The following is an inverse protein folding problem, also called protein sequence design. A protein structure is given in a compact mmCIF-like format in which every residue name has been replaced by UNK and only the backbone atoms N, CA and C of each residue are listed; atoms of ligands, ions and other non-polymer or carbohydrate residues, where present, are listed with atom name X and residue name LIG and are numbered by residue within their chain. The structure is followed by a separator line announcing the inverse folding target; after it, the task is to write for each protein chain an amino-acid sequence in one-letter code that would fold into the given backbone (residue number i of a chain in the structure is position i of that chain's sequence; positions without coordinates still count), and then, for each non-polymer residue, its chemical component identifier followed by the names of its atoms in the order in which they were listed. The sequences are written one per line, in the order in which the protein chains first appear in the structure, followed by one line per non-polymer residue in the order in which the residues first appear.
data_IF_237024787055
#
_entry.id   IF_237024787055
#
_cell.length_a   1.000
_cell.length_b   1.000
_cell.length_c   1.000
_cell.angle_alpha   90.00
_cell.angle_beta   90.00
_cell.angle_gamma   90.00
#
_symmetry.space_group_name_H-M   'P 1'
#
loop_
_entity.id
_entity.type
_entity.pdbx_description
1 polymer ?
#
# COMPACT_ATOMS: atom_id res chain seq x y z
N UNK A 1 10.80 11.92 4.16
CA UNK A 1 12.04 11.59 4.47
C UNK A 1 12.37 10.51 3.85
N UNK A 2 13.91 10.29 3.20
CA UNK A 2 14.27 9.25 2.46
C UNK A 2 14.71 8.25 3.61
N UNK A 3 15.39 7.25 3.45
CA UNK A 3 15.84 6.06 4.58
C UNK A 3 15.31 6.49 6.08
N UNK A 4 13.61 6.10 5.67
CA UNK A 4 12.81 6.71 7.46
C UNK A 4 12.92 4.83 7.33
N UNK A 5 12.70 4.23 9.09
CA UNK A 5 12.72 3.61 9.52
C UNK A 5 12.10 3.59 10.94
N UNK A 6 10.42 2.58 11.38
CA UNK A 6 10.06 2.54 12.65
C UNK A 6 9.78 0.97 12.66
N UNK A 7 9.98 0.89 13.80
CA UNK A 7 9.43 -0.59 14.67
C UNK A 7 8.99 -0.56 15.60
N UNK A 8 7.93 -1.29 16.17
CA UNK A 8 7.10 -1.81 17.41
C UNK A 8 6.34 -0.16 17.66
N UNK A 9 5.50 0.06 16.70
CA UNK A 9 4.94 1.55 17.13
C UNK A 9 3.53 1.56 16.98
N UNK A 10 2.88 2.08 17.17
CA UNK A 10 1.19 2.40 16.78
C UNK A 10 0.73 3.06 16.29
N UNK A 11 0.30 3.09 14.75
CA UNK A 11 -0.55 4.11 13.80
C UNK A 11 -1.95 4.34 13.37
N UNK A 12 -2.87 5.14 14.64
CA UNK A 12 -4.02 4.75 14.96
C UNK A 12 -5.18 5.92 14.19
N UNK A 13 -5.32 6.20 13.24
CA UNK A 13 -6.67 6.67 13.08
C UNK A 13 -7.27 6.50 11.93
N UNK A 14 -8.22 7.01 11.24
CA UNK A 14 -9.44 6.24 9.76
C UNK A 14 -8.80 6.51 8.77
N UNK A 15 -9.17 7.48 8.07
CA UNK A 15 -8.97 7.61 6.65
C UNK A 15 -7.27 8.27 6.62
N UNK A 16 -6.54 8.03 5.26
CA UNK A 16 -5.26 8.13 5.12
C UNK A 16 -4.03 8.52 6.57
N UNK A 17 -4.12 7.48 7.15
CA UNK A 17 -3.59 7.33 8.32
C UNK A 17 -1.66 7.31 8.15
N UNK A 18 -1.19 7.03 7.02
CA UNK A 18 0.20 6.48 6.86
C UNK A 18 0.81 7.38 5.41
N UNK A 19 1.44 8.58 5.45
CA UNK A 19 1.57 8.57 4.05
C UNK A 19 3.12 8.40 3.69
N UNK A 20 3.26 7.51 3.04
CA UNK A 20 4.59 7.47 2.33
C UNK A 20 4.63 8.06 0.99
N UNK A 21 5.37 9.29 1.42
CA UNK A 21 5.89 10.15 0.59
C UNK A 21 7.12 9.57 -0.61
N UNK A 22 7.37 10.81 -1.65
CA UNK A 22 7.12 11.75 -1.64
C UNK A 22 6.15 11.98 -2.30
N UNK A 23 5.33 13.11 -2.44
CA UNK A 23 3.81 13.39 -2.98
C UNK A 23 4.00 13.12 -4.49
N UNK A 24 2.54 12.50 -5.41
CA UNK A 24 3.02 12.18 -6.92
C UNK A 24 2.72 13.85 -7.41
N UNK A 25 3.68 13.41 -8.50
CA UNK A 25 4.20 14.75 -9.51
C UNK A 25 3.06 15.85 -9.91
N UNK A 26 1.57 15.73 -10.15
CA UNK A 26 0.50 15.76 -10.40
C UNK A 26 0.18 16.89 -9.12
N UNK A 27 -0.11 16.45 -8.31
CA UNK A 27 0.45 17.03 -6.85
C UNK A 27 1.19 18.10 -6.40
N UNK A 28 2.17 17.52 -6.23
CA UNK A 28 3.33 18.78 -6.28
C UNK A 28 3.10 20.25 -7.14
N UNK A 29 2.97 19.55 -8.59
CA UNK A 29 2.32 20.81 -10.02
C UNK A 29 1.56 21.63 -9.26
N UNK A 30 0.09 20.57 -8.79
CA UNK A 30 -1.17 21.69 -8.17
C UNK A 30 -1.02 21.90 -6.57
N UNK A 31 0.06 22.10 -6.05
CA UNK A 31 0.28 22.48 -4.83
C UNK A 31 1.46 23.22 -4.73
N UNK A 32 1.84 23.56 -5.53
CA UNK A 32 3.43 24.22 -5.46
C UNK A 32 3.43 25.97 -4.86
N UNK A 33 2.52 26.43 -4.77
CA UNK A 33 2.67 27.78 -3.91
C UNK A 33 2.77 27.51 -2.46
N UNK A 34 1.84 26.10 -2.29
CA UNK A 34 1.70 25.69 -0.79
C UNK A 34 3.47 24.96 -0.20
N UNK A 35 3.55 24.40 -0.99
CA UNK A 35 4.53 23.50 -0.69
C UNK A 35 6.21 24.24 -0.60
N UNK A 36 7.00 23.64 0.68
CA UNK A 36 8.05 24.15 0.63
C UNK A 36 9.13 23.62 -0.71
N UNK A 37 10.08 24.15 -1.06
CA UNK A 37 10.96 24.66 -2.00
C UNK A 37 12.10 23.02 -1.89
N UNK A 38 12.07 22.40 -0.36
CA UNK A 38 12.51 20.88 -0.07
C UNK A 38 11.68 19.91 -0.49
N UNK A 39 10.52 20.30 -0.63
CA UNK A 39 9.23 19.27 -1.03
C UNK A 39 9.06 19.06 -2.37
N UNK A 40 9.24 20.33 -3.29
CA UNK A 40 9.19 20.51 -4.68
C UNK A 40 10.79 19.67 -4.88
N UNK A 41 11.49 20.00 -4.73
CA UNK A 41 12.40 19.56 -5.48
C UNK A 41 13.18 18.00 -4.91
N UNK A 42 12.36 17.00 -3.93
CA UNK A 42 12.37 15.77 -3.48
C UNK A 42 12.08 14.53 -4.67
N UNK A 43 13.25 14.62 -5.71
CA UNK A 43 13.80 13.50 -6.45
C UNK A 43 14.23 12.45 -5.93
N UNK A 44 13.22 11.16 -7.08
CA UNK A 44 14.01 9.45 -6.40
C UNK A 44 12.91 9.02 -5.81
N UNK A 45 13.44 7.66 -5.37
CA UNK A 45 12.42 6.62 -4.49
C UNK A 45 12.61 7.01 -3.13
N UNK A 46 11.34 7.45 -2.06
CA UNK A 46 12.21 7.30 -0.70
C UNK A 46 11.99 5.66 -0.52
N UNK A 47 13.00 5.44 0.94
CA UNK A 47 12.68 3.77 1.52
C UNK A 47 12.36 4.09 2.38
N UNK A 48 11.17 3.40 3.15
CA UNK A 48 10.58 3.15 4.31
C UNK A 48 10.64 1.63 4.40
N UNK A 49 10.70 1.78 5.87
CA UNK A 49 11.11 0.83 6.50
C UNK A 49 10.18 0.72 7.99
N UNK A 50 9.03 -0.29 7.88
CA UNK A 50 7.93 -0.72 8.95
C UNK A 50 7.89 -2.00 9.95
N UNK A 51 9.19 -2.42 10.35
CA UNK A 51 8.98 -3.80 11.23
C UNK A 51 8.30 -3.57 12.69
N UNK A 52 7.21 -4.59 12.53
CA UNK A 52 6.54 -5.37 13.84
C UNK A 52 5.46 -4.46 14.40
N UNK A 53 5.19 -3.44 13.32
CA UNK A 53 4.20 -2.16 13.69
C UNK A 53 2.63 -2.46 13.20
N UNK A 54 1.51 -1.90 14.77
CA UNK A 54 0.10 -1.91 14.56
C UNK A 54 -0.12 -0.80 13.57
N UNK A 55 -0.69 -0.64 12.57
CA UNK A 55 -1.20 0.63 12.02
C UNK A 55 -2.93 0.37 11.08
N UNK A 56 -3.91 1.23 11.78
CA UNK A 56 -4.53 1.28 11.95
C UNK A 56 -5.45 2.08 10.81
N UNK A 57 -7.05 1.82 10.37
CA UNK A 57 -7.21 2.85 9.48
C UNK A 57 -8.56 2.17 8.78
N UNK A 58 -9.51 3.05 8.03
CA UNK A 58 -10.24 3.01 7.21
C UNK A 58 -10.12 2.72 5.99
N UNK A 59 -9.95 3.52 5.26
CA UNK A 59 -9.55 4.43 4.16
C UNK A 59 -8.10 4.53 3.34
N UNK A 60 -7.98 3.75 2.51
CA UNK A 60 -6.39 4.57 2.08
C UNK A 60 -5.51 4.29 3.15
N UNK A 61 -5.44 3.46 3.91
CA UNK A 61 -5.21 4.09 5.42
C UNK A 61 -3.22 3.88 4.96
N UNK A 62 -2.97 3.33 4.39
CA UNK A 62 -1.37 3.44 3.88
C UNK A 62 -1.47 3.96 2.49
N UNK A 63 -1.08 4.43 2.25
CA UNK A 63 -0.84 6.04 1.04
C UNK A 63 0.48 6.61 0.18
N UNK A 64 0.60 6.94 -0.78
CA UNK A 64 2.21 7.45 -1.59
C UNK A 64 2.48 6.87 -2.54
N UNK A 65 3.78 7.12 -2.77
CA UNK A 65 4.83 6.54 -3.80
C UNK A 65 6.47 6.47 -3.12
N UNK A 66 6.22 6.07 -1.98
CA UNK A 66 7.60 6.17 -1.47
C UNK A 66 7.81 3.67 -1.86
N UNK A 67 9.21 3.69 -2.10
CA UNK A 67 9.37 2.14 -1.52
C UNK A 67 9.45 1.81 -0.60
N UNK A 68 8.48 1.25 0.09
CA UNK A 68 8.08 0.87 1.45
C UNK A 68 7.99 -0.66 2.19
N UNK A 69 8.76 -0.85 2.44
CA UNK A 69 8.67 -2.22 3.61
C UNK A 69 7.73 -2.34 4.13
N UNK A 70 7.07 -3.05 5.00
CA UNK A 70 5.92 -3.21 6.24
C UNK A 70 6.49 -5.32 6.34
N UNK A 71 7.01 -4.96 7.20
CA UNK A 71 7.46 -6.61 8.16
C UNK A 71 6.68 -6.79 8.69
N UNK A 72 6.22 -7.85 8.97
CA UNK A 72 5.34 -8.85 10.23
C UNK A 72 4.31 -7.39 11.12
N UNK A 73 4.10 -6.68 10.19
CA UNK A 73 2.81 -5.55 10.65
C UNK A 73 1.63 -6.46 10.61
N UNK A 74 1.01 -5.77 12.07
CA UNK A 74 -1.08 -6.28 11.93
C UNK A 74 -1.51 -4.90 11.25
N UNK A 75 -2.26 -5.28 10.05
CA UNK A 75 -2.48 -4.10 9.51
C UNK A 75 -4.23 -3.62 9.89
N UNK A 76 -5.02 -3.51 10.64
CA UNK A 76 -6.01 -3.37 11.27
C UNK A 76 -7.49 -2.39 10.69
N UNK A 77 -8.18 -2.30 9.91
CA UNK A 77 -8.69 -2.12 8.97
C UNK A 77 -9.86 -1.96 10.34
N UNK A 78 -10.25 -0.67 9.99
CA UNK A 78 -12.21 -0.14 11.28
C UNK A 78 -12.72 0.75 10.69
N UNK A 79 -13.67 -0.37 11.18
CA UNK A 79 -15.67 0.76 10.92
C UNK A 79 -15.62 2.15 11.01
N UNK A 80 -15.35 2.97 10.24
CA UNK A 80 -16.01 4.47 10.27
C UNK A 80 -17.24 4.61 10.21
N UNK A 81 -18.14 3.95 10.52
CA UNK A 81 -19.59 4.31 9.68
C UNK A 81 -19.96 3.82 8.66
N UNK A 82 -18.75 3.51 7.19
CA UNK A 82 -19.31 3.25 5.89
C UNK A 82 -19.24 1.89 6.08
N UNK A 83 -19.09 0.78 6.43
CA UNK A 83 -18.68 -0.42 6.29
C UNK A 83 -18.14 -0.83 5.23
N UNK A 84 -17.17 -0.62 4.85
CA UNK A 84 -16.25 -0.62 3.55
C UNK A 84 -14.62 -0.12 3.72
N UNK A 85 -13.89 -0.35 3.07
CA UNK A 85 -12.54 0.21 3.76
C UNK A 85 -11.40 -0.62 2.19
N UNK A 86 -10.51 0.36 1.99
CA UNK A 86 -9.08 0.27 1.47
C UNK A 86 -8.01 0.18 2.68
N UNK A 87 -7.34 -1.10 2.47
CA UNK A 87 -6.13 -0.46 3.40
C UNK A 87 -4.72 0.39 2.52
N UNK A 88 -4.00 0.00 1.42
CA UNK A 88 -3.60 0.01 0.42
C UNK A 88 -3.85 1.18 -0.80
N UNK A 89 -3.18 2.76 -0.72
CA UNK A 89 -3.31 3.22 -2.37
C UNK A 89 -2.10 3.84 -2.69
N UNK A 90 -1.40 3.04 -3.75
CA UNK A 90 -0.29 3.21 -4.16
C UNK A 90 -0.02 4.43 -5.14
N UNK A 91 0.69 5.06 -5.42
CA UNK A 91 1.00 6.21 -6.67
C UNK A 91 2.32 6.47 -6.95
N UNK A 92 2.42 4.94 -7.26
CA UNK A 92 3.92 4.78 -7.74
C UNK A 92 3.81 5.19 -9.42
N UNK A 93 5.53 5.90 -10.07
CA UNK A 93 5.26 5.92 -11.07
C UNK A 93 5.62 4.58 -11.68
N UNK A 94 5.45 4.40 -13.63
CA UNK A 94 6.21 3.06 -13.94
C UNK A 94 7.81 3.13 -13.71
N UNK A 95 8.53 4.34 -13.34
CA UNK A 95 9.82 4.16 -13.25
C UNK A 95 10.13 3.30 -11.81
N UNK A 96 9.47 3.71 -10.99
CA UNK A 96 9.69 3.26 -9.45
C UNK A 96 9.19 1.59 -10.14
N UNK A 97 10.46 0.73 -9.24
CA UNK A 97 10.02 -0.89 -9.76
C UNK A 97 9.95 -1.65 -8.56
N UNK A 98 10.20 -1.30 -7.16
CA UNK A 98 10.28 -2.19 -5.86
C UNK A 98 8.19 -1.60 -4.99
N UNK A 99 7.98 -0.16 -4.79
CA UNK A 99 6.43 -0.17 -4.54
C UNK A 99 6.09 -0.26 -2.88
N UNK A 100 5.02 -0.87 -2.59
CA UNK A 100 4.56 -1.47 -1.39
C UNK A 100 4.83 -2.78 -1.19
N UNK A 101 5.66 -3.27 -0.38
CA UNK A 101 6.28 -4.67 0.04
C UNK A 101 5.47 -5.14 1.48
N UNK A 102 4.29 -5.81 1.49
CA UNK A 102 3.77 -6.36 2.86
C UNK A 102 4.48 -8.10 3.04
N UNK A 103 5.17 -8.29 3.74
CA UNK A 103 6.01 -9.06 4.38
C UNK A 103 5.46 -9.51 5.80
N UNK A 104 4.37 -10.98 5.43
CA UNK A 104 4.40 -12.03 6.71
C UNK A 104 3.33 -10.95 7.65
N UNK A 105 2.49 -9.86 6.68
CA UNK A 105 1.60 -9.02 7.47
C UNK A 105 0.42 -9.96 7.90
N UNK A 106 -0.53 -9.51 8.67
CA UNK A 106 -1.67 -9.64 9.22
C UNK A 106 -2.75 -8.64 9.12
N UNK A 107 -3.63 -9.18 8.25
CA UNK A 107 -4.83 -8.00 7.97
C UNK A 107 -6.16 -8.40 8.84
N UNK A 108 -6.33 -7.42 9.86
CA UNK A 108 -7.57 -8.11 10.59
C UNK A 108 -8.54 -6.51 10.72
N UNK A 109 -8.98 -7.00 11.22
CA UNK A 109 -10.73 -5.47 11.24
C UNK A 109 -10.90 -5.17 13.01
N UNK A 110 -12.24 -4.79 12.79
CA UNK A 110 -13.09 -4.13 14.15
C UNK A 110 -13.92 -3.58 13.75
N UNK A 111 -15.09 -4.42 13.94
CA UNK A 111 -16.38 -3.86 13.37
C UNK A 111 -16.45 -3.82 11.91
N UNK A 112 -16.07 -4.49 10.67
CA UNK A 112 -16.58 -4.73 10.10
C UNK A 112 -17.24 -6.17 9.66
N UNK A 113 -18.14 -6.12 8.33
CA UNK A 113 -18.25 -7.56 7.94
C UNK A 113 -17.45 -8.19 6.74
N UNK A 114 -17.54 -9.39 6.68
CA UNK A 114 -16.56 -10.02 5.91
C UNK A 114 -17.07 -9.55 4.33
N UNK A 115 -15.55 -9.79 3.24
CA UNK A 115 -15.59 -9.33 2.08
C UNK A 115 -15.78 -7.57 2.57
N UNK A 116 -15.55 -7.16 2.66
CA UNK A 116 -15.65 -5.65 3.07
C UNK A 116 -14.81 -4.43 2.46
N UNK A 117 -13.74 -4.86 2.54
CA UNK A 117 -11.95 -4.34 2.53
C UNK A 117 -11.11 -4.81 1.43
N UNK A 118 -10.70 -4.10 1.03
CA UNK A 118 -10.02 -4.47 -0.47
C UNK A 118 -8.62 -4.32 0.15
N UNK A 119 -7.29 -4.72 0.03
CA UNK A 119 -6.22 -4.56 0.29
C UNK A 119 -5.46 -3.51 -0.54
N UNK A 120 -5.83 -3.44 -1.86
CA UNK A 120 -5.20 -2.37 -2.07
C UNK A 120 -6.18 -1.72 -3.30
N UNK A 121 -6.03 -0.43 -3.92
CA UNK A 121 -6.78 0.11 -5.09
C UNK A 121 -5.39 1.49 -5.53
N UNK A 122 -5.56 1.70 -6.82
CA UNK A 122 -4.25 2.58 -7.47
C UNK A 122 -4.97 4.15 -7.28
N UNK A 123 -4.14 4.68 -6.65
CA UNK A 123 -4.21 6.20 -6.34
C UNK A 123 -3.32 6.75 -7.64
N UNK A 124 -2.80 6.43 -8.55
CA UNK A 124 -2.59 6.54 -9.67
C UNK A 124 -2.04 5.18 -10.41
N UNK A 125 -2.10 5.61 -11.84
CA UNK A 125 -2.06 4.54 -12.84
C UNK A 125 -0.91 3.81 -13.26
N UNK A 126 0.23 3.95 -12.16
CA UNK A 126 1.21 2.88 -12.13
C UNK A 126 1.28 2.48 -10.83
N UNK A 127 0.20 2.69 -9.88
CA UNK A 127 0.24 1.97 -8.22
C UNK A 127 1.15 0.54 -8.11
N UNK A 128 2.12 0.17 -7.17
CA UNK A 128 2.47 -0.67 -7.23
C UNK A 128 2.39 -1.43 -5.66
N UNK A 129 1.74 -2.86 -5.45
CA UNK A 129 2.15 -3.29 -3.98
C UNK A 129 2.38 -4.64 -4.43
N UNK A 130 2.53 -5.39 -3.45
CA UNK A 130 3.52 -6.72 -3.39
C UNK A 130 2.88 -7.72 -2.37
N UNK A 131 2.25 -8.50 -1.66
CA UNK A 131 1.72 -8.90 -0.70
C UNK A 131 2.20 -10.83 -0.45
N UNK A 132 3.30 -10.42 0.11
CA UNK A 132 4.48 -11.85 0.64
C UNK A 132 4.15 -12.39 1.50
N UNK A 133 3.28 -13.65 1.55
CA UNK A 133 3.07 -14.76 2.71
C UNK A 133 2.49 -13.66 3.62
N UNK A 134 1.47 -13.18 3.65
CA UNK A 134 0.54 -12.61 4.17
C UNK A 134 -0.32 -13.15 4.92
N UNK A 135 -1.33 -12.95 5.74
CA UNK A 135 -3.00 -13.84 6.33
C UNK A 135 -3.80 -12.39 6.43
N UNK A 136 -5.02 -13.12 6.46
CA UNK A 136 -6.42 -12.31 5.71
C UNK A 136 -7.31 -12.86 6.54
N UNK A 137 -7.40 -11.76 7.66
CA UNK A 137 -9.55 -11.81 8.00
C UNK A 137 -10.47 -11.89 7.25
N UNK A 138 -11.55 -12.85 7.57
CA UNK A 138 -12.58 -12.93 6.44
C UNK A 138 -13.13 -11.38 6.03
N UNK A 139 -13.27 -10.34 6.23
CA UNK A 139 -13.41 -9.01 6.06
C UNK A 139 -12.73 -8.69 4.76
N UNK A 140 -11.87 -9.17 4.02
CA UNK A 140 -10.69 -9.22 3.32
C UNK A 140 -11.57 -10.04 2.20
N UNK A 141 -12.05 -8.74 1.07
CA UNK A 141 -12.99 -8.93 -0.58
C UNK A 141 -12.03 -10.41 -0.83
N UNK A 142 -12.57 -11.18 -1.12
CA UNK A 142 -11.72 -12.40 -2.39
C UNK A 142 -11.26 -11.63 -3.70
N UNK A 143 -11.90 -10.52 -4.19
CA UNK A 143 -11.00 -9.97 -5.11
C UNK A 143 -10.14 -9.26 -4.90
N UNK A 144 -9.68 -9.34 -4.01
CA UNK A 144 -8.48 -8.46 -3.13
C UNK A 144 -8.29 -7.40 -3.91
N UNK A 145 -8.39 -6.53 -4.82
CA UNK A 145 -7.68 -4.99 -5.49
C UNK A 145 -9.40 -4.63 -5.94
N UNK A 146 -9.68 -3.09 -6.23
CA UNK A 146 -10.45 -2.74 -6.64
C UNK A 146 -9.38 -1.37 -7.75
N UNK A 147 -10.27 -1.26 -8.50
CA UNK A 147 -9.59 -0.39 -9.92
C UNK A 147 -9.77 1.12 -9.87
N UNK A 148 -10.44 1.30 -8.68
CA UNK A 148 -10.27 2.94 -8.56
C UNK A 148 -12.14 3.85 -9.10
N UNK A 149 -13.16 3.12 -8.25
CA UNK A 149 -13.99 3.35 -9.17
C UNK A 149 -14.39 3.12 -10.33
N UNK A 150 -14.63 4.17 -11.60
CA UNK A 150 -14.96 4.09 -12.90
C UNK A 150 -13.80 4.38 -13.65
N UNK A 151 -12.70 4.13 -13.00
CA UNK A 151 -11.08 4.31 -14.30
C UNK A 151 -10.71 3.18 -14.69
N UNK A 152 -9.58 3.44 -15.39
CA UNK A 152 -9.12 1.85 -16.19
C UNK A 152 -7.55 1.80 -15.69
N UNK A 153 -7.43 2.19 -14.34
CA UNK A 153 -6.22 1.90 -14.14
C UNK A 153 -5.63 0.58 -13.51
N UNK A 154 -6.60 -0.38 -12.96
CA UNK A 154 -6.51 -2.55 -13.58
C UNK A 154 -5.34 -2.40 -14.66
N UNK A 155 -5.48 -1.59 -15.76
CA UNK A 155 -4.76 -2.22 -17.03
C UNK A 155 -3.43 -1.95 -16.63
N UNK A 156 -3.20 -1.23 -15.62
CA UNK A 156 -1.60 -0.01 -15.33
C UNK A 156 -0.93 -0.53 -13.86
N UNK A 157 -1.76 -0.44 -13.17
CA UNK A 157 -1.62 -0.95 -11.86
C UNK A 157 -0.64 -2.04 -11.65
N UNK A 158 -0.16 -2.67 -10.64
CA UNK A 158 1.06 -3.82 -10.54
C UNK A 158 0.94 -4.39 -9.62
N UNK A 159 0.12 -5.01 -9.18
CA UNK A 159 -0.56 -5.26 -7.62
C UNK A 159 -0.53 -7.26 -8.07
N UNK A 160 0.44 -7.67 -6.87
CA UNK A 160 0.95 -9.13 -7.31
C UNK A 160 1.12 -9.55 -5.46
N UNK A 161 0.74 -10.57 -5.59
CA UNK A 161 0.87 -11.49 -4.26
C UNK A 161 1.22 -12.92 -4.21
N UNK A 162 1.84 -13.23 -3.46
CA UNK A 162 2.90 -14.96 -3.29
C UNK A 162 2.28 -15.42 -1.84
N UNK A 163 1.53 -16.43 -1.48
CA UNK A 163 1.28 -17.19 -2.84
C UNK A 163 -0.58 -16.08 -3.76
N UNK A 164 -0.51 -15.99 -4.69
CA UNK A 164 -1.41 -15.73 -5.69
C UNK A 164 -2.94 -16.36 -5.18
N UNK A 165 -4.21 -15.99 -4.32
CA UNK A 165 -4.96 -16.99 -4.04
C UNK A 165 -5.94 -17.05 -4.90
N UNK A 166 -7.35 -17.99 -4.85
CA UNK A 166 -8.12 -18.04 -5.87
C UNK A 166 -9.39 -17.07 -5.35
N UNK A 167 -9.40 -16.83 -6.73
CA UNK A 167 -11.04 -15.49 -6.64
C UNK A 167 -9.97 -14.34 -6.42
N UNK A 168 -8.89 -13.94 -6.79
CA UNK A 168 -8.47 -12.56 -6.85
C UNK A 168 -8.78 -11.98 -8.49
N UNK A 169 -8.75 -10.41 -8.60
CA UNK A 169 -8.97 -9.87 -9.89
C UNK A 169 -8.27 -10.48 -10.62
N UNK A 170 -8.42 -10.97 -12.13
CA UNK A 170 -8.04 -10.90 -13.09
C UNK A 170 -6.53 -10.43 -13.28
N UNK A 171 -6.82 -9.11 -12.95
CA UNK A 171 -5.29 -7.99 -13.34
C UNK A 171 -4.28 -8.32 -12.32
N UNK A 172 -4.48 -9.51 -10.94
CA UNK A 172 -3.59 -8.94 -9.94
C UNK A 172 -3.12 -10.21 -10.33
N UNK A 173 -1.40 -10.38 -9.99
CA UNK A 173 -0.64 -11.49 -10.68
C UNK A 173 -0.01 -11.81 -9.33
N UNK A 174 0.45 -13.30 -10.04
CA UNK A 174 1.29 -14.37 -9.25
C UNK A 174 2.79 -13.24 -9.23
N UNK A 175 3.42 -13.57 -8.13
CA UNK A 175 4.50 -13.07 -7.49
C UNK A 175 5.54 -14.40 -7.10
N UNK A 176 6.35 -14.85 -8.13
CA UNK A 176 7.44 -16.19 -7.99
C UNK A 176 8.41 -15.59 -6.57
N UNK A 177 8.86 -16.92 -5.81
CA UNK A 177 9.82 -16.51 -4.89
C UNK A 177 11.35 -15.87 -5.15
N UNK A 178 11.52 -15.87 -6.25
CA UNK A 178 12.95 -14.91 -6.66
C UNK A 178 12.32 -13.49 -7.00
N UNK A 179 11.51 -13.47 -7.68
CA UNK A 179 11.10 -12.34 -7.50
C UNK A 179 10.49 -11.05 -5.97
N UNK A 180 10.36 -12.22 -5.22
CA UNK A 180 9.85 -11.98 -4.14
C UNK A 180 11.34 -11.53 -3.36
N UNK A 181 12.10 -12.39 -3.39
CA UNK A 181 13.73 -11.89 -3.00
C UNK A 181 14.64 -11.16 -3.14
N UNK A 182 14.05 -10.69 -4.85
CA UNK A 182 14.90 -9.53 -4.93
C UNK A 182 14.25 -8.07 -4.62
N UNK A 183 12.80 -8.30 -4.69
CA UNK A 183 12.49 -7.47 -3.85
C UNK A 183 12.69 -6.58 -1.89
N UNK A 184 13.05 -7.72 -1.79
CA UNK A 184 13.28 -7.53 -0.50
C UNK A 184 15.00 -7.40 -0.46
N UNK A 185 15.82 -7.76 -1.23
CA UNK A 185 17.49 -7.70 -1.53
C UNK A 185 17.39 -6.09 -1.50
N UNK A 186 15.96 -5.09 -2.40
CA UNK A 186 16.20 -3.64 -2.09
C UNK A 186 16.53 -2.66 -0.93
N UNK A 187 15.40 -3.29 -0.06
CA UNK A 187 15.33 -2.97 1.22
C UNK A 187 16.97 -3.11 2.65
N UNK A 188 17.23 -4.44 2.23
CA UNK A 188 18.33 -4.84 3.06
C UNK A 188 19.99 -4.08 2.73
N UNK A 189 20.08 -3.30 1.87
CA UNK A 189 21.38 -2.23 1.14
C UNK A 189 20.78 -0.84 1.72
#
# INVERSE_FOLDING_TARGET
ADSFSASDVVLDSTQDTLFCGPLPDDLITRYIDFLPDDIRYAEGSFKHIFSSCVIKGSVDFIFGCADALFDKCSLISVNDGRNHGFVAAPAHSLKQTVGFVFLNCNFESIGLDDSSVFLARPWRDYGKCSFIDCSYAPHINSLGFDKWNDTERNRTARFSELPLLKGREHWAKPLSRAEADALLSYFRR
#
